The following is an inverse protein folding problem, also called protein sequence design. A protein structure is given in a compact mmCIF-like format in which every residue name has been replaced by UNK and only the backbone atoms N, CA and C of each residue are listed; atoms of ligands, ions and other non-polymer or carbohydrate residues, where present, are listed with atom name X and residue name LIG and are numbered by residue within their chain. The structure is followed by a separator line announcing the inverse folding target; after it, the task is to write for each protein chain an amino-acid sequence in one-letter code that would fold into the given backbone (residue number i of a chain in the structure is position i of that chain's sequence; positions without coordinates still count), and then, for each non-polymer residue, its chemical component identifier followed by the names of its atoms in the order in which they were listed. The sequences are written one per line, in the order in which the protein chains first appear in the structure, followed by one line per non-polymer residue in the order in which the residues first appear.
data_IF_562348961609
#
_entry.id   IF_562348961609
#
_cell.length_a   1.000
_cell.length_b   1.000
_cell.length_c   1.000
_cell.angle_alpha   90.00
_cell.angle_beta   90.00
_cell.angle_gamma   90.00
#
_symmetry.space_group_name_H-M   'P 1'
#
loop_
_entity.id
_entity.type
_entity.pdbx_description
1 polymer ?
#
# COMPACT_ATOMS: atom_id res chain seq x y z
N UNK A 1 -4.53 -15.35 -14.52
CA UNK A 1 -4.09 -13.88 -13.97
C UNK A 1 -3.22 -13.94 -12.58
N UNK A 2 -1.83 -13.75 -12.75
CA UNK A 2 -0.97 -14.18 -11.81
C UNK A 2 -1.33 -13.27 -10.29
N UNK A 3 -2.08 -12.59 -9.90
CA UNK A 3 -3.10 -12.53 -8.61
C UNK A 3 -2.29 -12.96 -7.71
N UNK A 4 -2.59 -12.61 -6.14
CA UNK A 4 -1.93 -13.39 -5.11
C UNK A 4 -2.65 -13.06 -4.11
N UNK A 5 -3.01 -13.15 -2.65
CA UNK A 5 -3.61 -13.14 -2.06
C UNK A 5 -3.49 -11.96 -1.51
N UNK A 6 -2.48 -11.17 -1.75
CA UNK A 6 -1.99 -9.49 -1.51
C UNK A 6 -3.16 -8.93 -2.42
N UNK A 7 -2.93 -9.19 -3.50
CA UNK A 7 -3.82 -8.56 -4.64
C UNK A 7 -4.86 -8.23 -4.19
N UNK A 8 -5.60 -9.71 -3.89
CA UNK A 8 -6.97 -9.76 -3.34
C UNK A 8 -7.67 -9.06 -1.72
N UNK A 9 -6.93 -8.84 -0.87
CA UNK A 9 -6.52 -8.62 0.31
C UNK A 9 -6.53 -6.69 0.18
N UNK A 10 -6.02 -6.56 -0.87
CA UNK A 10 -5.84 -4.86 -1.71
C UNK A 10 -6.75 -4.57 -1.95
N UNK A 11 -7.59 -4.95 -3.12
CA UNK A 11 -9.04 -5.08 -4.07
C UNK A 11 -9.63 -4.76 -3.25
N UNK A 12 -9.82 -5.47 -2.33
CA UNK A 12 -11.05 -5.37 -1.16
C UNK A 12 -11.20 -4.44 -0.12
N UNK A 13 -10.11 -3.67 0.28
CA UNK A 13 -9.81 -2.66 0.71
C UNK A 13 -9.66 -3.61 2.63
N UNK A 14 -9.20 -4.87 2.81
CA UNK A 14 -9.57 -5.87 3.74
C UNK A 14 -8.17 -5.29 5.04
N UNK A 15 -7.96 -4.09 5.55
CA UNK A 15 -6.60 -3.79 6.01
C UNK A 15 -6.34 -4.69 6.86
N UNK A 16 -7.02 -5.75 7.69
CA UNK A 16 -6.47 -6.46 8.53
C UNK A 16 -5.85 -8.17 7.71
N UNK A 17 -6.59 -8.17 6.86
CA UNK A 17 -6.04 -9.33 5.98
C UNK A 17 -4.68 -8.71 5.54
N UNK A 18 -4.41 -7.26 4.68
CA UNK A 18 -3.14 -6.57 4.64
C UNK A 18 -2.00 -6.92 5.41
N UNK A 19 -2.84 -6.35 7.09
CA UNK A 19 -1.66 -6.92 8.11
C UNK A 19 -1.27 -8.09 8.53
N UNK A 20 -2.65 -8.88 8.24
CA UNK A 20 -1.53 -10.80 8.66
C UNK A 20 -0.77 -11.00 7.36
N UNK A 21 -0.99 -10.46 6.01
CA UNK A 21 -0.03 -10.90 5.32
C UNK A 21 1.13 -9.84 5.16
N UNK A 22 1.39 -8.62 5.52
CA UNK A 22 2.54 -8.00 5.28
C UNK A 22 3.26 -8.75 6.48
N UNK A 23 2.64 -9.55 8.09
CA UNK A 23 3.49 -10.11 8.90
C UNK A 23 4.31 -11.39 8.64
N UNK A 24 4.01 -11.64 7.26
CA UNK A 24 4.89 -13.38 6.55
C UNK A 24 6.30 -12.61 5.70
N UNK A 25 7.06 -12.90 5.93
CA UNK A 25 8.30 -12.85 5.13
C UNK A 25 8.04 -13.13 3.82
N UNK A 26 7.52 -13.95 3.61
CA UNK A 26 6.99 -14.63 1.97
C UNK A 26 6.13 -14.00 0.87
N UNK A 27 5.67 -13.00 1.50
CA UNK A 27 4.80 -11.98 0.79
C UNK A 27 5.56 -11.13 0.09
N UNK A 28 5.13 -11.04 -0.91
CA UNK A 28 5.77 -10.27 -2.19
C UNK A 28 5.07 -9.07 -2.23
N UNK A 29 4.83 -7.65 -1.64
CA UNK A 29 3.98 -6.84 -1.70
C UNK A 29 4.45 -6.05 -3.06
N UNK A 30 5.16 -6.16 -4.06
CA UNK A 30 5.92 -5.56 -5.10
C UNK A 30 5.20 -6.73 -6.57
N UNK A 31 4.88 -7.84 -5.92
CA UNK A 31 4.65 -8.77 -7.34
C UNK A 31 3.19 -8.43 -7.94
N UNK A 32 3.69 -8.51 -9.34
CA UNK A 32 2.94 -7.72 -10.55
C UNK A 32 1.80 -8.63 -11.12
N UNK A 33 0.74 -8.93 -11.40
CA UNK A 33 0.04 -9.90 -12.29
C UNK A 33 0.42 -9.86 -13.26
N UNK A 34 -0.30 -10.27 -14.33
CA UNK A 34 -0.19 -10.19 -16.22
C UNK A 34 -0.49 -9.53 -16.46
N UNK A 35 -1.52 -8.46 -15.76
CA UNK A 35 -1.41 -6.97 -16.65
C UNK A 35 -0.57 -5.96 -15.49
N UNK A 36 0.35 -6.32 -15.09
CA UNK A 36 1.87 -5.17 -14.60
C UNK A 36 1.26 -4.59 -13.33
N UNK A 37 0.19 -5.07 -12.95
CA UNK A 37 -0.21 -4.14 -11.42
C UNK A 37 0.05 -5.01 -9.99
N UNK A 38 0.37 -4.29 -9.34
CA UNK A 38 0.55 -5.04 -8.06
C UNK A 38 -0.96 -4.83 -7.12
N UNK A 39 -0.67 -5.38 -5.88
CA UNK A 39 -1.87 -5.51 -5.12
C UNK A 39 -1.91 -4.06 -4.66
N UNK A 40 -1.35 -2.88 -4.44
CA UNK A 40 -1.79 -1.32 -4.46
C UNK A 40 -2.46 -0.72 -5.08
N UNK A 41 -2.59 -1.08 -6.44
CA UNK A 41 -3.09 -0.64 -7.97
C UNK A 41 -4.66 -0.82 -7.64
N UNK A 42 -4.76 -2.14 -7.01
CA UNK A 42 -6.16 -2.48 -6.98
C UNK A 42 -6.71 -1.38 -5.85
N UNK A 43 -6.25 -0.80 -5.12
CA UNK A 43 -6.51 -0.35 -3.81
C UNK A 43 -7.01 1.05 -4.37
N UNK A 44 -6.01 1.74 -5.54
CA UNK A 44 -6.04 2.82 -5.83
C UNK A 44 -7.13 2.65 -6.10
N UNK A 45 -7.95 1.71 -7.64
CA UNK A 45 -8.92 2.06 -8.47
C UNK A 45 -10.03 2.04 -7.80
N UNK A 46 -9.93 1.03 -6.32
CA UNK A 46 -11.31 0.86 -5.44
C UNK A 46 -11.26 2.41 -4.64
N UNK A 47 -10.45 2.91 -4.65
CA UNK A 47 -10.86 4.32 -3.29
C UNK A 47 -10.36 5.30 -3.71
N UNK A 48 -9.54 5.86 -4.73
CA UNK A 48 -9.28 7.04 -5.53
C UNK A 48 -10.45 7.88 -4.89
N UNK A 49 -11.97 7.99 -5.17
CA UNK A 49 -12.45 9.11 -5.10
C UNK A 49 -13.58 8.92 -3.64
N UNK A 50 -13.78 7.19 -3.26
CA UNK A 50 -14.53 6.85 -1.86
C UNK A 50 -13.88 7.33 -1.10
N UNK A 51 -12.62 6.76 -0.83
CA UNK A 51 -11.97 6.95 0.94
C UNK A 51 -10.22 7.23 0.64
N UNK A 52 -10.23 8.30 0.39
CA UNK A 52 -8.42 9.07 0.63
C UNK A 52 -8.06 8.25 1.67
N UNK A 53 -8.64 8.57 2.61
CA UNK A 53 -8.08 7.93 3.72
C UNK A 53 -7.29 6.39 4.35
N UNK A 54 -8.42 5.83 3.63
CA UNK A 54 -7.94 4.27 3.96
C UNK A 54 -6.89 3.78 2.60
N UNK A 55 -6.80 4.53 1.39
CA UNK A 55 -5.89 4.56 0.58
C UNK A 55 -4.14 4.50 1.12
N UNK A 56 -4.51 6.02 2.01
CA UNK A 56 -2.93 6.91 2.58
C UNK A 56 -3.07 5.75 4.02
N UNK A 57 -3.65 4.93 4.23
CA UNK A 57 -3.42 3.76 5.42
C UNK A 57 -3.01 2.82 4.67
N UNK A 58 -3.02 2.27 3.72
CA UNK A 58 -2.41 0.98 3.49
C UNK A 58 -1.59 1.57 2.57
N UNK A 59 -1.14 2.63 1.88
CA UNK A 59 0.00 2.73 1.37
C UNK A 59 0.81 2.89 2.52
N UNK A 60 0.63 3.69 3.74
CA UNK A 60 1.64 3.98 4.58
C UNK A 60 2.24 2.57 5.16
N UNK A 61 0.99 1.68 5.46
CA UNK A 61 1.08 0.56 6.03
C UNK A 61 2.37 -0.47 5.57
N UNK A 62 2.03 -0.48 3.89
CA UNK A 62 2.91 -1.45 3.09
C UNK A 62 4.22 -0.15 3.20
N UNK A 63 5.05 0.85 3.09
CA UNK A 63 6.09 1.17 2.75
C UNK A 63 6.75 0.91 4.42
N UNK A 64 6.10 0.81 5.27
CA UNK A 64 6.63 0.60 6.70
C UNK A 64 7.08 -0.47 6.39
N UNK A 65 6.26 -1.39 5.99
CA UNK A 65 6.72 -2.75 6.71
C UNK A 65 8.21 -3.66 6.12
N UNK A 66 8.29 -2.83 4.42
CA UNK A 66 9.50 -3.15 3.73
C UNK A 66 10.21 -2.05 3.52
N UNK A 67 10.66 -1.44 4.04
CA UNK A 67 10.92 -0.01 4.19
C UNK A 67 10.82 0.37 2.75
N UNK A 68 10.06 0.69 1.69
CA UNK A 68 9.67 0.44 0.89
C UNK A 68 9.22 2.10 0.44
N UNK A 69 10.26 3.10 -0.62
CA UNK A 69 9.73 4.42 -0.82
C UNK A 69 8.23 4.42 -1.63
N UNK A 70 7.44 5.13 -1.64
CA UNK A 70 5.94 5.31 -2.03
C UNK A 70 6.23 5.29 -3.59
N UNK A 71 7.38 5.53 -3.87
CA UNK A 71 7.47 5.62 -5.71
C UNK A 71 7.71 4.05 -5.81
N UNK A 72 8.64 3.18 -5.42
CA UNK A 72 8.48 1.96 -5.69
C UNK A 72 6.93 1.01 -5.27
N UNK A 73 6.49 1.62 -4.57
CA UNK A 73 5.02 0.79 -4.40
C UNK A 73 4.22 1.41 -5.49
N UNK A 74 4.55 2.84 -6.08
CA UNK A 74 3.36 2.67 -7.03
C UNK A 74 3.73 3.69 -8.21
N UNK A 75 4.40 2.30 -8.84
CA UNK A 75 5.46 2.52 -10.30
C UNK A 75 5.22 3.10 -11.21
N UNK A 76 3.36 3.11 -11.58
CA UNK A 76 2.54 3.58 -12.38
C UNK A 76 1.13 4.72 -11.84
N UNK A 77 1.12 4.99 -10.15
CA UNK A 77 0.66 5.96 -10.53
C UNK A 77 0.70 7.57 -10.00
N UNK A 78 -0.55 7.96 -10.04
CA UNK A 78 -0.24 10.12 -10.18
C UNK A 78 0.90 10.19 -9.47
N UNK A 79 1.68 11.61 -8.97
CA UNK A 79 2.93 11.82 -8.57
C UNK A 79 2.48 12.46 -7.32
N UNK A 80 0.90 12.92 -7.48
CA UNK A 80 0.37 13.62 -6.08
C UNK A 80 -0.05 12.90 -4.85
N UNK A 81 -0.30 11.67 -5.17
CA UNK A 81 -1.00 11.05 -4.58
C UNK A 81 0.16 9.56 -3.73
N UNK A 82 1.68 9.91 -4.67
CA UNK A 82 2.85 9.63 -3.94
C UNK A 82 3.44 10.30 -3.24
N UNK A 83 3.44 11.81 -3.28
CA UNK A 83 3.58 12.35 -2.45
C UNK A 83 2.86 12.85 -1.12
N UNK A 84 1.38 12.55 -1.21
CA UNK A 84 0.48 12.40 -0.04
C UNK A 84 0.64 11.03 0.78
N UNK A 85 1.00 10.18 0.38
CA UNK A 85 1.40 8.96 1.13
C UNK A 85 2.82 9.32 1.89
N UNK A 86 3.70 9.40 1.55
CA UNK A 86 5.08 10.08 1.87
C UNK A 86 5.03 11.19 2.67
N UNK A 87 3.84 12.19 2.72
CA UNK A 87 3.78 13.21 3.68
C UNK A 87 2.84 12.20 4.72
N UNK A 88 2.11 11.31 4.67
CA UNK A 88 1.42 10.69 6.11
C UNK A 88 2.64 9.54 6.70
N UNK A 89 3.49 9.36 5.95
CA UNK A 89 3.97 8.46 6.36
C UNK A 89 5.35 9.33 7.34
N UNK A 90 5.60 10.44 7.08
CA UNK A 90 6.44 11.36 7.89
C UNK A 90 6.02 12.00 9.09
N UNK A 91 4.51 12.16 8.66
CA UNK A 91 3.66 12.83 9.83
C UNK A 91 3.58 11.38 10.71
N UNK A 92 3.57 10.21 10.74
CA UNK A 92 3.23 9.42 11.42
C UNK A 92 4.53 9.26 12.32
N UNK A 93 6.24 9.19 11.69
CA UNK A 93 7.17 9.36 12.32
C UNK A 93 7.50 10.40 13.49
N UNK A 94 6.74 11.92 13.56
CA UNK A 94 6.19 12.49 15.24
C UNK A 94 5.78 11.99 15.98
N UNK A 95 4.96 10.26 15.83
CA UNK A 95 4.33 10.02 17.51
C UNK A 95 4.82 8.89 17.95
N UNK A 96 6.49 8.52 17.32
CA UNK A 96 7.21 7.42 18.03
C UNK A 96 8.19 7.96 18.08
N UNK A 97 8.21 9.38 18.72
CA UNK A 97 9.29 9.34 19.58
C UNK A 97 9.55 10.17 21.31
N UNK A 98 8.53 9.47 21.86
CA UNK A 98 8.58 9.32 23.20
C UNK A 98 7.43 8.00 23.49
N UNK A 99 8.43 7.28 23.97
CA UNK A 99 8.76 6.24 25.52
C UNK A 99 8.61 5.10 24.93
#
# INVERSE_FOLDING_TARGET
DDRTGFHYACENVHTEMVHLLLARDEVDVNLQDEEGKTGFHYTYTKLNDTSPLKLIEIGSLICRWRNLHPSELMTNASPEISEEIQRSISRSQHKSAHK
#
